data_IF_437167403076
#
_entry.id   IF_437167403076
#
_cell.length_a   1.000
_cell.length_b   1.000
_cell.length_c   1.000
_cell.angle_alpha   90.00
_cell.angle_beta   90.00
_cell.angle_gamma   90.00
#
_symmetry.space_group_name_H-M   'P 1'
#
loop_
_entity.id
_entity.type
_entity.pdbx_description
1 polymer ?
#
# COMPACT_ATOMS: atom_id res chain seq x y z
N UNK A 1 26.78 39.75 7.68
CA UNK A 1 25.82 39.28 6.73
C UNK A 1 24.85 39.24 7.73
N UNK A 2 23.50 40.04 8.42
CA UNK A 2 23.06 39.62 9.60
C UNK A 2 21.66 38.71 8.38
N UNK A 3 20.90 37.75 8.96
CA UNK A 3 20.13 37.58 8.16
C UNK A 3 18.94 38.35 8.55
N UNK A 4 17.92 38.97 7.90
CA UNK A 4 16.71 39.11 7.60
C UNK A 4 15.90 38.82 8.74
N UNK A 5 15.00 39.90 9.39
CA UNK A 5 14.27 39.10 10.70
C UNK A 5 12.76 38.30 10.53
N UNK A 6 12.33 38.39 9.00
CA UNK A 6 11.50 37.71 8.30
C UNK A 6 11.96 36.29 8.06
N UNK A 7 13.48 35.78 7.61
CA UNK A 7 13.65 34.85 7.39
C UNK A 7 13.99 34.08 8.63
N UNK A 8 14.56 34.85 10.16
CA UNK A 8 14.62 34.23 11.34
C UNK A 8 13.11 33.88 12.03
N UNK A 9 12.23 34.44 11.68
CA UNK A 9 10.59 34.20 12.34
C UNK A 9 10.42 32.35 11.74
N UNK A 10 10.52 32.75 10.32
CA UNK A 10 9.84 31.76 9.20
C UNK A 10 10.51 30.52 9.47
N UNK A 11 12.30 30.34 9.79
CA UNK A 11 13.42 29.56 10.25
C UNK A 11 12.85 28.80 11.75
N UNK A 12 12.30 29.71 12.56
CA UNK A 12 12.10 29.40 13.80
C UNK A 12 10.40 28.41 13.94
N UNK A 13 9.48 29.22 12.76
CA UNK A 13 8.20 28.66 12.64
C UNK A 13 8.24 26.92 11.93
N UNK A 14 9.35 27.24 11.18
CA UNK A 14 9.65 25.64 10.33
C UNK A 14 9.98 24.96 11.13
N UNK A 15 10.85 25.05 12.47
CA UNK A 15 11.74 24.41 13.47
C UNK A 15 10.88 23.94 14.22
N UNK A 16 10.11 24.58 14.95
CA UNK A 16 8.67 24.58 15.50
C UNK A 16 7.66 23.51 15.40
N UNK A 17 7.49 23.33 13.82
CA UNK A 17 6.77 22.77 13.00
C UNK A 17 7.32 21.34 13.20
N UNK A 18 8.29 21.05 12.76
CA UNK A 18 9.25 20.02 12.57
C UNK A 18 9.30 19.28 13.59
N UNK A 19 9.88 19.71 14.85
CA UNK A 19 9.71 19.10 16.10
C UNK A 19 8.62 18.65 16.99
N UNK A 20 7.45 19.24 16.60
CA UNK A 20 5.99 18.75 16.47
C UNK A 20 5.60 17.22 16.03
N UNK A 21 6.31 17.37 14.43
CA UNK A 21 5.80 16.42 13.67
C UNK A 21 6.73 14.94 13.96
N UNK A 22 7.93 15.39 14.46
CA UNK A 22 8.98 14.59 15.15
C UNK A 22 8.05 14.02 16.30
N UNK A 23 7.91 14.82 17.27
CA UNK A 23 7.31 14.07 18.68
C UNK A 23 5.95 13.29 18.15
N UNK A 24 5.19 13.89 17.30
CA UNK A 24 3.79 13.17 17.21
C UNK A 24 4.34 11.50 16.88
N UNK A 25 5.18 11.12 15.27
CA UNK A 25 5.29 10.40 14.61
C UNK A 25 6.27 9.64 15.84
N UNK A 26 6.98 9.78 16.89
CA UNK A 26 7.29 9.37 17.77
C UNK A 26 6.52 8.20 18.63
N UNK A 27 5.37 9.39 18.99
CA UNK A 27 3.96 8.26 19.51
C UNK A 27 4.22 7.14 18.73
N UNK A 28 3.61 7.55 17.74
CA UNK A 28 3.24 7.03 16.26
C UNK A 28 3.91 4.86 16.34
N UNK A 29 5.40 5.43 16.03
CA UNK A 29 6.14 4.72 16.16
C UNK A 29 6.49 3.33 16.78
N UNK A 30 5.44 3.78 18.13
CA UNK A 30 6.06 2.46 19.58
C UNK A 30 4.52 1.61 18.77
N UNK A 31 3.45 2.24 18.46
CA UNK A 31 2.95 0.99 18.25
C UNK A 31 2.27 1.60 16.66
N UNK A 32 2.87 0.90 16.15
CA UNK A 32 2.16 2.14 14.52
C UNK A 32 0.85 0.94 13.85
N UNK A 33 0.55 -0.45 14.14
CA UNK A 33 -0.14 -1.01 13.86
C UNK A 33 -1.30 -1.18 14.86
N UNK A 34 -1.28 -0.04 15.77
CA UNK A 34 -2.59 -0.18 17.05
C UNK A 34 -3.65 -0.02 16.23
N UNK A 35 -4.08 0.89 15.25
CA UNK A 35 -4.88 1.40 14.79
C UNK A 35 -5.54 0.71 14.04
N UNK A 36 -5.24 -1.16 13.78
CA UNK A 36 -5.07 -1.74 12.75
C UNK A 36 -5.84 -3.46 12.97
N UNK A 37 -6.97 -3.41 12.49
CA UNK A 37 -7.48 -5.53 12.81
C UNK A 37 -6.40 -5.83 12.05
N UNK A 38 -5.14 -6.66 12.53
CA UNK A 38 -4.42 -7.37 11.79
C UNK A 38 -4.30 -8.70 12.91
N UNK A 39 -4.46 -9.85 12.35
CA UNK A 39 -4.17 -11.13 12.72
C UNK A 39 -2.98 -11.06 13.28
N UNK A 40 -2.88 -11.97 15.05
CA UNK A 40 -1.34 -12.48 15.51
C UNK A 40 -0.93 -13.22 14.56
N UNK A 41 0.17 -13.26 14.09
CA UNK A 41 0.94 -13.70 13.25
C UNK A 41 2.03 -14.43 13.90
N UNK A 42 2.00 -14.16 15.55
CA UNK A 42 2.94 -15.20 16.58
C UNK A 42 2.63 -16.60 15.98
N UNK A 43 2.33 -17.73 15.44
CA UNK A 43 1.85 -19.00 14.93
C UNK A 43 3.35 -18.75 13.91
N UNK A 44 3.48 -18.30 13.15
CA UNK A 44 5.18 -18.20 12.45
C UNK A 44 6.22 -18.53 12.97
N UNK A 45 5.96 -18.43 14.21
CA UNK A 45 7.27 -18.56 15.32
C UNK A 45 7.37 -20.11 15.39
N UNK A 46 6.50 -20.60 15.10
CA UNK A 46 6.43 -22.45 15.34
C UNK A 46 7.12 -22.99 13.93
N UNK A 47 7.16 -22.03 13.18
CA UNK A 47 7.85 -23.43 11.56
C UNK A 47 9.46 -22.81 12.08
N UNK A 48 9.46 -23.75 11.72
CA UNK A 48 11.11 -24.42 11.87
C UNK A 48 11.93 -24.58 10.80
N UNK A 49 13.20 -24.08 9.95
CA UNK A 49 13.43 -24.97 9.10
C UNK A 49 13.23 -23.43 7.53
N UNK A 50 12.91 -24.31 6.58
CA UNK A 50 12.73 -23.61 5.47
C UNK A 50 12.63 -24.87 4.01
N UNK A 51 11.22 -24.62 3.27
CA UNK A 51 10.49 -25.27 2.32
C UNK A 51 11.28 -24.86 0.75
N UNK A 52 11.12 -26.24 0.31
CA UNK A 52 11.06 -26.09 -1.41
C UNK A 52 10.22 -26.03 -1.93
N UNK A 53 10.21 -24.70 -2.56
CA UNK A 53 9.40 -24.21 -3.29
C UNK A 53 9.01 -25.46 -4.34
N UNK A 54 7.52 -26.02 -4.70
CA UNK A 54 7.33 -27.08 -5.85
C UNK A 54 7.24 -26.43 -7.02
N UNK A 55 8.15 -25.05 -7.33
CA UNK A 55 7.58 -24.38 -9.04
C UNK A 55 8.77 -24.18 -9.32
N UNK A 56 9.73 -23.53 -8.36
CA UNK A 56 11.61 -22.94 -8.40
C UNK A 56 12.61 -23.52 -8.11
N UNK A 57 11.89 -24.83 -6.85
CA UNK A 57 13.09 -25.86 -6.25
C UNK A 57 14.04 -25.03 -5.10
N UNK A 58 13.74 -23.41 -5.38
CA UNK A 58 14.24 -22.44 -4.30
C UNK A 58 14.16 -22.57 -2.84
N UNK A 59 15.13 -22.92 -1.87
CA UNK A 59 14.94 -23.14 -0.05
C UNK A 59 13.83 -21.59 -0.46
N UNK A 60 13.40 -21.52 0.62
CA UNK A 60 12.57 -20.68 1.23
C UNK A 60 11.84 -20.67 2.58
N UNK A 61 11.16 -19.79 3.34
CA UNK A 61 10.86 -19.85 4.89
C UNK A 61 9.52 -19.93 4.87
N UNK A 62 8.44 -19.20 4.72
CA UNK A 62 7.05 -19.05 4.72
C UNK A 62 6.94 -19.19 2.83
N UNK A 63 6.88 -18.30 2.29
CA UNK A 63 6.24 -17.92 0.84
C UNK A 63 7.59 -17.91 -0.39
N UNK A 64 7.51 -18.34 -1.38
CA UNK A 64 8.56 -17.66 -2.49
C UNK A 64 8.38 -16.72 -3.24
N UNK A 65 9.59 -15.80 -3.00
CA UNK A 65 9.33 -14.55 -3.56
C UNK A 65 9.74 -14.27 -5.30
N UNK A 66 9.77 -16.02 -5.78
CA UNK A 66 9.96 -15.56 -7.40
C UNK A 66 8.75 -16.29 -7.84
N UNK A 67 7.98 -17.17 -7.29
CA UNK A 67 6.92 -17.82 -7.97
C UNK A 67 5.37 -17.43 -7.05
N UNK A 68 5.74 -16.48 -6.72
CA UNK A 68 4.91 -15.63 -5.36
C UNK A 68 3.47 -16.79 -4.91
N UNK A 69 3.93 -17.27 -4.37
CA UNK A 69 3.06 -18.76 -3.86
C UNK A 69 3.59 -19.07 -2.31
N UNK A 70 2.62 -19.53 -1.51
CA UNK A 70 3.05 -19.98 0.04
C UNK A 70 3.92 -21.31 -0.20
N UNK A 71 5.09 -21.38 0.63
CA UNK A 71 5.81 -23.04 0.59
C UNK A 71 5.51 -23.67 1.65
N UNK A 72 4.90 -22.65 2.59
CA UNK A 72 3.98 -23.26 4.00
C UNK A 72 2.45 -23.80 3.38
N UNK A 73 1.66 -24.78 4.41
CA UNK A 73 0.37 -24.76 4.54
C UNK A 73 -0.01 -23.13 4.90
N UNK A 74 -1.49 -23.31 3.97
CA UNK A 74 -1.64 -21.35 3.33
C UNK A 74 -2.84 -21.24 4.83
N UNK A 75 -2.98 -22.32 5.58
CA UNK A 75 -3.50 -22.01 6.91
C UNK A 75 -3.07 -20.80 7.78
N UNK A 76 -1.92 -21.00 7.49
CA UNK A 76 -0.95 -20.15 8.21
C UNK A 76 -1.25 -18.20 7.84
N UNK A 77 -1.53 -18.18 6.93
CA UNK A 77 -2.00 -16.96 5.67
C UNK A 77 -3.74 -16.95 5.81
N UNK A 78 -3.93 -15.52 7.15
CA UNK A 78 -5.39 -15.11 6.65
C UNK A 78 -5.54 -14.74 5.17
N UNK A 79 -6.47 -15.47 4.43
CA UNK A 79 -7.26 -14.98 3.06
C UNK A 79 -7.82 -13.44 3.24
N UNK A 80 -7.57 -12.74 2.66
CA UNK A 80 -7.80 -11.70 2.07
C UNK A 80 -8.67 -11.12 0.84
N UNK A 81 -10.42 -10.94 0.76
CA UNK A 81 -10.71 -10.81 -0.23
C UNK A 81 -10.83 -9.37 -0.45
N UNK A 82 -10.29 -8.53 -1.86
CA UNK A 82 -10.20 -7.18 -1.99
C UNK A 82 -11.78 -7.04 -3.26
N UNK A 83 -11.98 -5.94 -3.21
CA UNK A 83 -13.08 -5.37 -3.64
C UNK A 83 -13.18 -5.30 -5.08
N UNK A 84 -11.55 -5.36 -5.89
CA UNK A 84 -10.99 -4.89 -7.07
C UNK A 84 -9.92 -5.72 -7.18
N UNK A 85 -9.59 -5.95 -8.26
CA UNK A 85 -8.20 -6.59 -9.10
C UNK A 85 -7.01 -5.53 -8.71
N UNK A 86 -6.18 -6.01 -8.49
CA UNK A 86 -4.26 -5.06 -8.00
C UNK A 86 -3.51 -6.00 -9.05
N UNK A 87 -3.11 -5.50 -9.80
CA UNK A 87 -1.74 -5.53 -10.92
C UNK A 87 -0.37 -5.00 -10.53
N UNK A 88 0.36 -5.88 -9.97
CA UNK A 88 1.86 -4.87 -9.74
C UNK A 88 2.83 -5.46 -10.61
N UNK A 89 3.26 -4.53 -11.15
CA UNK A 89 4.67 -4.42 -12.10
C UNK A 89 5.94 -4.27 -11.69
N UNK A 90 6.39 -5.28 -11.67
CA UNK A 90 7.89 -5.37 -10.42
C UNK A 90 9.10 -5.43 -11.59
N UNK A 91 9.73 -4.41 -11.26
CA UNK A 91 11.27 -4.45 -12.06
C UNK A 91 11.95 -5.52 -11.97
N UNK A 92 12.48 -6.38 -13.17
CA UNK A 92 13.62 -7.24 -13.32
C UNK A 92 14.41 -7.54 -12.29
N UNK A 93 15.37 -5.95 -12.58
CA UNK A 93 15.85 -6.13 -11.20
C UNK A 93 16.04 -5.70 -9.79
N UNK A 94 14.44 -5.42 -9.45
CA UNK A 94 14.43 -5.06 -7.96
C UNK A 94 14.55 -6.57 -7.33
N UNK A 95 15.51 -6.59 -6.11
CA UNK A 95 15.42 -7.84 -4.90
C UNK A 95 14.30 -8.42 -4.53
N UNK A 96 14.13 -9.45 -5.33
CA UNK A 96 13.03 -10.48 -5.00
C UNK A 96 12.18 -10.12 -3.78
N UNK A 97 13.60 -10.94 -2.70
CA UNK A 97 13.39 -10.70 -1.01
C UNK A 97 13.50 -9.72 -0.63
N UNK A 98 13.26 -8.30 -1.34
CA UNK A 98 12.98 -6.82 -0.85
C UNK A 98 11.44 -6.20 -0.90
N UNK A 99 10.79 -7.02 -2.22
CA UNK A 99 9.78 -6.58 -2.53
C UNK A 99 8.54 -7.06 -1.42
N UNK A 100 7.42 -5.99 -1.21
CA UNK A 100 6.39 -6.33 -0.55
C UNK A 100 5.08 -6.62 -1.13
N UNK A 101 5.26 -6.54 -2.41
CA UNK A 101 4.46 -6.44 -3.35
C UNK A 101 3.56 -8.39 -2.96
N UNK A 102 4.57 -9.00 -2.76
CA UNK A 102 4.22 -10.63 -2.78
C UNK A 102 3.61 -10.76 -1.51
N UNK A 103 3.95 -10.04 -0.49
CA UNK A 103 2.57 -10.28 0.41
C UNK A 103 1.58 -9.79 0.17
N UNK A 104 1.08 -9.03 -0.95
CA UNK A 104 -0.63 -8.86 -1.52
C UNK A 104 -0.65 -10.17 -1.99
N UNK A 105 -0.31 -10.70 -2.95
CA UNK A 105 0.12 -11.75 -3.85
C UNK A 105 -0.30 -12.73 -2.80
N UNK A 106 0.38 -13.36 -1.88
CA UNK A 106 0.23 -14.65 -0.80
C UNK A 106 -1.18 -14.51 -0.05
N UNK A 107 -1.35 -13.17 0.55
CA UNK A 107 -2.61 -12.92 1.65
C UNK A 107 -3.84 -13.21 0.35
N UNK A 108 -3.88 -12.46 -0.90
CA UNK A 108 -5.41 -12.40 -1.48
C UNK A 108 -5.26 -12.93 -3.43
N UNK A 109 -4.73 -14.30 -3.20
CA UNK A 109 -3.99 -14.56 -4.61
C UNK A 109 -4.77 -14.45 -5.43
N UNK A 110 -6.61 -14.49 -5.17
CA UNK A 110 -7.74 -14.47 -6.27
C UNK A 110 -7.56 -13.46 -7.32
N UNK A 111 -6.84 -11.90 -6.04
CA UNK A 111 -7.16 -10.30 -6.67
C UNK A 111 -5.76 -9.75 -6.67
N UNK A 112 -5.21 -10.38 -6.77
CA UNK A 112 -3.79 -9.49 -6.98
C UNK A 112 -2.56 -10.58 -7.72
N UNK A 113 -2.47 -9.69 -8.83
CA UNK A 113 -1.45 -10.54 -9.54
C UNK A 113 -0.26 -9.74 -9.77
N UNK A 114 1.23 -10.74 -9.81
CA UNK A 114 2.59 -9.57 -9.68
C UNK A 114 3.13 -9.85 -11.26
N UNK A 115 3.54 -9.34 -11.95
CA UNK A 115 4.40 -9.17 -13.11
C UNK A 115 5.46 -9.08 -12.93
N UNK A 116 6.36 -9.67 -13.96
CA UNK A 116 7.65 -9.34 -13.90
C UNK A 116 7.96 -8.29 -15.20
N UNK A 117 8.82 -6.79 -14.71
CA UNK A 117 8.70 -6.35 -16.46
C UNK A 117 9.67 -6.90 -17.55
N UNK A 118 9.03 -7.07 -18.77
CA UNK A 118 8.41 -6.20 -19.38
C UNK A 118 7.17 -6.99 -19.01
N UNK A 119 6.64 -8.23 -18.95
CA UNK A 119 5.37 -9.06 -19.01
C UNK A 119 4.16 -7.31 -17.94
N UNK A 120 3.19 -7.76 -18.93
CA UNK A 120 2.12 -7.25 -18.27
C UNK A 120 0.64 -7.46 -18.15
N UNK A 121 -0.30 -6.93 -17.68
CA UNK A 121 -1.81 -7.35 -17.24
C UNK A 121 -2.20 -7.04 -18.48
N UNK A 122 -3.05 -7.65 -19.16
CA UNK A 122 -4.11 -7.93 -20.12
C UNK A 122 -5.40 -7.07 -19.64
N UNK A 123 -5.82 -5.89 -20.17
CA UNK A 123 -6.87 -5.53 -19.99
C UNK A 123 -7.85 -5.62 -20.51
N UNK A 124 -9.20 -5.97 -20.33
CA UNK A 124 -10.32 -6.11 -21.19
C UNK A 124 -11.31 -5.06 -21.32
N UNK A 125 -12.16 -4.93 -22.31
CA UNK A 125 -12.71 -3.66 -22.57
C UNK A 125 -13.91 -3.41 -21.30
N UNK A 126 -13.99 -4.11 -20.83
CA UNK A 126 -14.93 -3.64 -19.14
C UNK A 126 -13.93 -3.26 -18.04
N UNK A 127 -12.93 -3.15 -18.23
CA UNK A 127 -11.79 -3.06 -16.91
C UNK A 127 -11.63 -0.98 -16.93
N UNK A 128 -12.08 -0.79 -15.49
CA UNK A 128 -11.83 0.61 -15.53
C UNK A 128 -10.45 0.80 -14.57
N UNK A 129 -9.25 0.70 -14.95
CA UNK A 129 -8.04 0.75 -14.52
C UNK A 129 -7.90 1.94 -14.12
N UNK A 130 -6.77 2.24 -13.22
CA UNK A 130 -6.22 3.15 -12.30
C UNK A 130 -4.86 2.58 -12.14
N UNK A 131 -3.88 3.78 -12.32
CA UNK A 131 -2.45 3.92 -12.00
C UNK A 131 -2.25 4.37 -11.00
N UNK A 132 -1.75 3.66 -9.83
CA UNK A 132 -1.28 4.15 -8.50
C UNK A 132 0.04 4.92 -8.65
N UNK A 133 0.62 6.02 -9.10
CA UNK A 133 1.52 6.57 -9.02
C UNK A 133 1.34 8.37 -8.78
N UNK A 134 2.36 8.72 -8.07
CA UNK A 134 2.40 10.33 -7.96
C UNK A 134 2.83 11.35 -9.69
N UNK A 135 2.05 11.47 -10.21
CA UNK A 135 2.85 12.46 -11.54
C UNK A 135 2.07 13.99 -11.36
N UNK A 136 2.31 14.49 -12.35
CA UNK A 136 2.08 16.31 -12.35
C UNK A 136 0.56 16.30 -12.74
N UNK A 137 -0.17 15.13 -13.33
CA UNK A 137 -1.47 15.23 -13.53
C UNK A 137 -2.19 14.12 -12.59
N UNK A 138 -1.52 13.52 -11.63
CA UNK A 138 -2.01 13.05 -10.68
C UNK A 138 -3.55 13.22 -10.24
N UNK A 139 -4.67 12.23 -10.04
CA UNK A 139 -5.55 13.08 -9.31
C UNK A 139 -5.66 12.33 -7.85
N UNK A 140 -6.54 12.73 -6.44
CA UNK A 140 -7.03 11.85 -5.75
C UNK A 140 -8.02 11.28 -5.96
N UNK A 141 -8.83 9.58 -5.04
CA UNK A 141 -9.10 9.04 -5.60
C UNK A 141 -10.91 9.76 -5.34
N UNK A 142 -11.03 10.64 -3.93
CA UNK A 142 -11.90 11.91 -4.23
C UNK A 142 -12.69 12.54 -5.77
N UNK A 143 -11.24 13.30 -5.95
CA UNK A 143 -11.60 14.16 -7.12
C UNK A 143 -11.63 12.83 -8.36
N UNK A 144 -11.42 12.03 -8.85
CA UNK A 144 -11.44 10.61 -9.78
C UNK A 144 -12.94 10.14 -10.00
N UNK A 145 -13.27 10.09 -8.31
CA UNK A 145 -14.84 9.45 -8.33
C UNK A 145 -15.93 10.74 -8.47
N UNK A 146 -15.31 11.93 -8.38
CA UNK A 146 -16.67 13.20 -8.66
C UNK A 146 -16.48 13.60 -10.32
N UNK A 147 -15.20 13.07 -10.66
CA UNK A 147 -15.44 13.46 -12.35
C UNK A 147 -15.97 12.20 -12.96
N UNK A 148 -15.47 10.53 -12.81
CA UNK A 148 -16.59 10.14 -13.06
C UNK A 148 -17.94 10.04 -13.06
N UNK A 149 -18.68 10.26 -11.67
CA UNK A 149 -19.88 10.96 -11.87
C UNK A 149 -20.43 11.75 -12.68
N UNK A 150 -19.87 12.98 -12.93
CA UNK A 150 -20.36 14.00 -13.90
C UNK A 150 -20.46 13.75 -15.28
N UNK A 151 -19.33 12.84 -15.76
CA UNK A 151 -19.47 12.28 -17.22
C UNK A 151 -20.77 11.39 -17.28
N UNK A 152 -21.09 10.51 -16.31
CA UNK A 152 -22.23 9.77 -16.50
C UNK A 152 -23.65 10.54 -16.74
N UNK A 153 -23.55 11.98 -16.03
CA UNK A 153 -24.75 12.91 -15.99
C UNK A 153 -24.94 13.47 -17.39
N UNK A 154 -24.02 13.82 -17.82
CA UNK A 154 -24.06 14.19 -19.01
C UNK A 154 -24.69 13.44 -20.25
N UNK A 155 -24.53 12.27 -20.29
CA UNK A 155 -24.82 10.97 -21.30
C UNK A 155 -26.36 10.96 -20.97
N UNK A 156 -27.40 11.32 -21.90
CA UNK A 156 -28.80 10.34 -21.31
C UNK A 156 -29.56 9.78 -21.35
N UNK A 157 -28.67 8.03 -21.53
CA UNK A 157 -29.31 6.97 -21.63
C UNK A 157 -28.76 6.50 -20.44
N UNK A 158 -29.55 6.10 -19.61
CA UNK A 158 -29.65 4.52 -18.83
C UNK A 158 -29.00 3.77 -17.75
N UNK A 159 -28.03 4.91 -17.34
CA UNK A 159 -26.43 4.81 -16.44
C UNK A 159 -26.41 4.79 -14.94
N UNK A 160 -27.83 5.47 -14.42
CA UNK A 160 -28.49 6.29 -13.03
C UNK A 160 -28.50 5.06 -11.77
N UNK A 161 -27.97 3.79 -12.74
CA UNK A 161 -27.95 2.55 -11.73
C UNK A 161 -26.51 2.17 -11.49
N UNK A 162 -25.70 2.80 -11.55
CA UNK A 162 -24.41 2.67 -10.63
C UNK A 162 -24.39 3.24 -9.46
N UNK A 163 -25.06 4.61 -9.30
CA UNK A 163 -24.86 4.78 -7.63
C UNK A 163 -25.90 4.34 -7.13
N UNK A 164 -26.64 3.27 -7.59
CA UNK A 164 -27.90 2.91 -6.72
C UNK A 164 -27.18 1.26 -6.16
N UNK A 165 -26.24 0.91 -7.13
CA UNK A 165 -25.80 -0.62 -7.00
C UNK A 165 -24.75 -0.81 -6.18
N UNK A 166 -24.21 0.24 -5.49
CA UNK A 166 -22.79 0.41 -5.04
C UNK A 166 -21.55 -0.31 -5.29
N UNK A 167 -21.30 -0.09 -6.57
CA UNK A 167 -19.88 -0.75 -7.83
C UNK A 167 -19.37 -0.22 -7.46
N UNK A 168 -17.79 -0.25 -7.42
CA UNK A 168 -16.96 0.39 -7.39
C UNK A 168 -16.77 0.72 -9.01
N UNK A 169 -16.76 1.74 -9.60
CA UNK A 169 -16.41 2.98 -10.47
C UNK A 169 -14.73 2.45 -10.94
N UNK A 170 -13.79 2.19 -10.10
CA UNK A 170 -12.36 1.42 -10.45
C UNK A 170 -12.67 -0.43 -10.77
N UNK A 171 -12.34 -1.60 -11.35
CA UNK A 171 -12.10 -2.40 -11.36
C UNK A 171 -10.92 -3.37 -11.06
N UNK A 172 -10.08 -1.88 -11.31
CA UNK A 172 -8.59 -2.36 -11.32
C UNK A 172 -7.73 -1.45 -10.98
N UNK A 173 -6.75 -1.86 -10.20
CA UNK A 173 -5.42 -1.20 -9.66
C UNK A 173 -4.41 -1.34 -10.19
N UNK A 174 -3.35 -0.37 -11.20
CA UNK A 174 -1.81 -0.89 -11.46
C UNK A 174 -0.86 -0.47 -10.26
N UNK A 175 0.22 -1.13 -9.84
CA UNK A 175 0.87 -0.47 -9.22
C UNK A 175 2.72 -0.82 -9.63
N UNK A 176 3.55 0.16 -9.21
CA UNK A 176 4.99 -0.02 -9.94
C UNK A 176 5.62 -0.53 -8.77
N UNK A 177 6.57 -1.92 -8.96
CA UNK A 177 7.33 -2.21 -7.60
C UNK A 177 8.86 -1.81 -8.23
N UNK A 178 9.08 -1.04 -7.62
CA UNK A 178 10.75 -1.12 -8.57
C UNK A 178 11.11 0.00 -6.91
N UNK A 179 12.96 0.20 -7.00
CA UNK A 179 13.57 1.38 -6.51
C UNK A 179 12.80 2.41 -7.21
N UNK A 180 12.67 4.13 -6.47
CA UNK A 180 12.46 4.68 -7.14
C UNK A 180 13.27 5.83 -8.56
N UNK A 181 14.56 5.04 -8.46
CA UNK A 181 15.18 5.32 -9.55
C UNK A 181 15.44 4.63 -10.56
N UNK A 182 15.06 3.36 -10.92
CA UNK A 182 13.94 3.00 -11.77
C UNK A 182 12.50 2.16 -12.13
N UNK A 183 11.67 3.18 -11.12
CA UNK A 183 10.32 3.31 -11.86
C UNK A 183 9.89 3.95 -12.66
N UNK A 184 11.09 5.09 -13.17
CA UNK A 184 10.88 6.10 -14.58
C UNK A 184 10.71 5.10 -15.85
N UNK A 185 11.40 3.91 -15.99
CA UNK A 185 10.89 2.90 -17.27
C UNK A 185 9.89 2.36 -17.55
N UNK A 186 9.45 1.86 -16.19
CA UNK A 186 7.79 1.08 -15.95
C UNK A 186 6.93 2.37 -16.51
N UNK A 187 7.19 2.74 -15.61
CA UNK A 187 5.97 4.85 -16.04
C UNK A 187 5.69 5.15 -17.17
N UNK A 188 7.15 4.91 -18.01
CA UNK A 188 6.94 5.79 -19.17
C UNK A 188 6.51 4.77 -20.60
N UNK A 189 6.00 3.63 -19.95
CA UNK A 189 5.83 2.52 -21.23
C UNK A 189 4.43 2.73 -21.61
N UNK A 190 4.45 2.72 -22.85
CA UNK A 190 3.53 3.23 -23.58
C UNK A 190 1.89 2.21 -23.11
N UNK A 191 1.78 1.44 -22.39
CA UNK A 191 0.70 0.90 -21.88
C UNK A 191 0.40 1.38 -20.64
N UNK A 192 0.89 2.33 -20.13
CA UNK A 192 0.41 2.94 -18.75
C UNK A 192 0.04 4.35 -19.58
N UNK A 193 0.41 4.73 -20.54
CA UNK A 193 0.51 6.66 -21.11
C UNK A 193 -0.97 7.00 -20.71
N UNK A 194 -1.80 6.04 -20.86
CA UNK A 194 -3.13 6.46 -20.90
C UNK A 194 -4.32 6.48 -19.27
N UNK A 195 -3.84 5.36 -18.88
CA UNK A 195 -4.07 5.13 -17.50
C UNK A 195 -4.43 6.37 -16.56
N UNK A 196 -5.16 7.15 -16.11
CA UNK A 196 -5.81 7.81 -14.67
C UNK A 196 -4.59 7.35 -13.79
N UNK A 197 -3.90 8.40 -13.38
CA UNK A 197 -3.12 8.58 -12.16
C UNK A 197 -3.49 9.17 -11.25
N UNK A 198 -3.38 8.03 -10.02
CA UNK A 198 -4.25 8.28 -8.84
C UNK A 198 -2.77 8.51 -7.77
N UNK A 199 -2.96 9.69 -6.97
CA UNK A 199 -2.56 9.85 -6.03
C UNK A 199 -2.79 9.30 -4.05
N UNK A 200 -2.19 8.87 -3.92
CA UNK A 200 -2.22 8.93 -2.45
C UNK A 200 -1.92 9.79 -1.21
N UNK A 201 -3.41 9.64 -0.08
CA UNK A 201 -2.48 10.19 0.90
C UNK A 201 -1.38 10.34 1.40
N UNK A 202 -0.21 11.30 1.80
CA UNK A 202 0.72 11.20 2.57
C UNK A 202 0.69 10.47 4.03
N UNK A 203 1.41 9.21 3.89
CA UNK A 203 1.46 8.30 5.32
C UNK A 203 2.79 7.94 5.72
N UNK A 204 2.82 8.30 6.69
CA UNK A 204 4.37 7.60 7.14
C UNK A 204 4.79 6.19 6.87
N UNK A 205 5.57 5.79 6.20
CA UNK A 205 5.99 4.15 6.28
C UNK A 205 6.38 3.92 7.28
N UNK A 206 6.07 2.47 7.59
CA UNK A 206 6.76 1.49 8.45
C UNK A 206 8.04 0.87 7.90
N UNK A 207 8.10 1.07 6.42
CA UNK A 207 9.30 0.02 6.28
C UNK A 207 10.43 0.25 6.38
N UNK A 208 11.22 -0.98 6.96
CA UNK A 208 12.63 -0.69 8.50
C UNK A 208 13.41 -1.05 6.75
N UNK A 209 13.74 -1.03 5.67
CA UNK A 209 14.87 -0.65 4.46
C UNK A 209 14.86 0.73 4.48
N UNK A 210 15.96 0.92 4.49
CA UNK A 210 16.26 2.40 4.33
C UNK A 210 16.57 2.25 2.70
N UNK A 211 16.25 3.74 2.16
CA UNK A 211 16.10 4.19 0.94
C UNK A 211 16.65 5.54 0.72
N UNK A 212 17.71 5.30 0.33
CA UNK A 212 18.79 6.61 0.32
C UNK A 212 18.00 7.54 -0.82
N UNK A 213 17.98 8.92 -0.28
CA UNK A 213 16.98 10.29 -0.93
C UNK A 213 15.78 10.14 -0.83
N UNK A 214 15.11 9.10 -0.08
CA UNK A 214 13.77 9.55 -0.16
C UNK A 214 13.06 9.92 0.90
N UNK A 215 11.58 10.70 1.05
CA UNK A 215 11.24 10.84 2.75
C UNK A 215 10.64 9.57 3.04
N UNK A 216 10.08 9.78 4.31
CA UNK A 216 9.29 9.02 4.93
C UNK A 216 8.25 8.25 4.83
N UNK A 217 7.68 9.55 4.10
CA UNK A 217 6.29 9.00 3.38
C UNK A 217 6.56 8.70 1.94
N UNK A 218 7.79 7.80 1.72
CA UNK A 218 7.32 6.69 0.69
C UNK A 218 7.21 5.77 1.15
N UNK A 219 5.56 5.25 0.71
CA UNK A 219 5.45 4.03 1.20
C UNK A 219 6.14 2.75 0.21
N UNK A 220 6.13 1.53 1.25
CA UNK A 220 6.17 0.09 0.60
C UNK A 220 5.04 -0.27 -0.24
N UNK A 221 5.09 -0.89 -1.32
CA UNK A 221 4.39 -1.42 -2.10
C UNK A 221 3.03 -2.24 -1.37
N UNK A 222 3.24 -3.04 -0.47
CA UNK A 222 2.13 -3.59 0.46
C UNK A 222 1.27 -2.46 0.81
N UNK A 223 2.35 -1.32 1.72
CA UNK A 223 1.73 -0.18 2.37
C UNK A 223 1.13 0.65 1.35
N UNK A 224 1.37 0.76 0.34
CA UNK A 224 0.48 1.01 -0.97
C UNK A 224 -0.66 1.28 -1.27
N UNK A 225 -0.65 -0.13 -1.09
CA UNK A 225 -1.95 -1.16 -1.69
C UNK A 225 -2.79 -0.75 -0.62
N UNK A 226 -2.74 -1.26 0.32
CA UNK A 226 -3.37 -1.04 1.99
C UNK A 226 -4.21 0.53 1.87
N UNK A 227 -3.00 1.67 1.55
CA UNK A 227 -3.85 3.04 1.82
C UNK A 227 -4.54 2.88 0.86
N UNK A 228 -4.13 2.48 -0.39
CA UNK A 228 -5.44 2.66 -1.56
C UNK A 228 -6.49 2.21 -1.30
N UNK A 229 -6.92 1.36 -1.46
CA UNK A 229 -8.03 0.26 -1.11
C UNK A 229 -8.61 0.66 0.35
N UNK A 230 -8.04 1.39 1.71
CA UNK A 230 -8.83 2.26 2.36
C UNK A 230 -9.20 3.67 2.08
N UNK A 231 -8.27 4.42 1.12
CA UNK A 231 -9.28 5.54 0.59
C UNK A 231 -10.10 5.75 -0.35
N UNK A 232 -9.64 4.31 -1.31
CA UNK A 232 -10.79 3.77 -2.04
C UNK A 232 -12.12 3.20 -1.07
N UNK A 233 -12.10 3.04 -0.33
CA UNK A 233 -13.47 2.27 0.69
C UNK A 233 -14.35 3.16 1.36
N UNK A 234 -13.23 4.29 1.69
CA UNK A 234 -14.00 5.64 2.50
C UNK A 234 -14.37 6.44 1.58
N UNK A 235 -13.90 6.73 0.35
CA UNK A 235 -14.97 7.38 -0.51
C UNK A 235 -15.88 7.23 -0.65
N UNK A 236 -16.05 5.52 -1.03
CA UNK A 236 -17.21 5.28 -1.49
C UNK A 236 -18.68 4.65 -0.11
N UNK A 237 -17.82 4.77 0.72
CA UNK A 237 -19.18 3.99 1.79
C UNK A 237 -18.63 4.90 3.15
N UNK A 238 -17.20 5.38 3.65
CA UNK A 238 -16.69 5.93 4.62
C UNK A 238 -16.21 4.89 5.86
N UNK A 239 -15.51 5.04 6.90
CA UNK A 239 -14.99 4.36 7.85
C UNK A 239 -15.40 4.67 9.52
N UNK A 240 -16.11 3.27 9.65
CA UNK A 240 -16.14 3.68 11.38
C UNK A 240 -14.85 3.67 12.10
N UNK A 241 -14.85 5.33 12.95
CA UNK A 241 -14.00 5.69 13.70
C UNK A 241 -13.57 4.42 15.06
N UNK A 242 -12.20 4.48 14.71
CA UNK A 242 -11.81 3.82 16.51
C UNK A 242 -12.01 2.43 15.87
N UNK A 243 -12.71 1.78 14.56
CA UNK A 243 -12.48 0.20 14.50
C UNK A 243 -11.71 -0.45 15.12
N UNK A 244 -10.75 -0.59 15.14
CA UNK A 244 -9.20 -1.32 15.64
C UNK A 244 -9.58 -1.12 17.68
N UNK A 245 -10.13 -0.56 18.16
CA UNK A 245 -10.27 -0.57 19.64
C UNK A 245 -11.41 -0.38 20.06
N UNK A 246 -12.76 -0.93 19.47
CA UNK A 246 -14.14 -1.19 19.51
C UNK A 246 -14.01 -2.86 19.84
N UNK A 247 -13.94 -2.84 21.45
CA UNK A 247 -14.52 -3.87 21.79
C UNK A 247 -16.06 -4.94 21.19
N UNK A 248 -16.94 -3.86 20.90
CA UNK A 248 -18.16 -4.41 20.18
C UNK A 248 -17.57 -5.10 18.90
N UNK A 249 -17.62 -5.93 18.57
CA UNK A 249 -17.69 -6.56 16.96
C UNK A 249 -18.73 -5.81 16.20
N UNK A 250 -18.63 -4.31 16.19
CA UNK A 250 -19.35 -3.43 14.60
C UNK A 250 -19.13 -4.42 13.65
N UNK A 251 -19.33 -5.38 13.05
CA UNK A 251 -19.72 -5.86 11.71
C UNK A 251 -20.10 -5.14 10.58
N UNK A 252 -19.71 -3.87 10.62
CA UNK A 252 -20.18 -3.09 9.11
C UNK A 252 -19.91 -4.06 7.69
N UNK A 253 -20.50 -4.49 7.50
CA UNK A 253 -21.02 -5.22 5.97
C UNK A 253 -20.80 -3.83 4.74
N UNK A 254 -20.86 -2.57 4.94
CA UNK A 254 -20.49 -1.85 4.09
C UNK A 254 -19.76 -0.57 4.56
N UNK A 255 -19.36 0.04 5.66
CA UNK A 255 -17.90 0.89 5.76
C UNK A 255 -17.15 0.14 6.13
N UNK A 256 -15.79 0.97 6.02
CA UNK A 256 -14.54 0.45 6.10
C UNK A 256 -14.41 0.21 7.66
N UNK A 257 -14.19 -1.13 8.20
CA UNK A 257 -13.80 -2.07 9.89
C UNK A 257 -12.95 -2.35 9.81
N UNK A 258 -11.59 -2.14 8.81
CA UNK A 258 -10.69 -3.29 8.59
C UNK A 258 -10.58 -4.33 8.09
N UNK A 259 -11.54 -4.71 7.02
CA UNK A 259 -11.36 -5.38 5.74
C UNK A 259 -10.34 -5.83 5.28
N UNK A 260 -9.32 -5.07 5.05
CA UNK A 260 -8.10 -5.38 4.31
C UNK A 260 -6.76 -5.09 4.92
N UNK A 261 -7.00 -5.09 6.32
CA UNK A 261 -5.83 -4.48 7.12
C UNK A 261 -5.07 -5.91 7.74
N UNK A 262 -5.19 -7.06 7.45
CA UNK A 262 -4.80 -8.31 7.10
C UNK A 262 -3.99 -8.33 5.60
N UNK A 263 -3.82 -7.72 4.94
CA UNK A 263 -2.61 -7.59 3.61
C UNK A 263 -1.37 -7.15 4.54
N UNK A 264 -1.44 -6.42 5.76
CA UNK A 264 -0.09 -6.08 6.22
C UNK A 264 0.75 -7.23 7.68
N UNK A 265 -0.37 -8.72 7.36
CA UNK A 265 -0.16 -9.43 8.24
C UNK A 265 1.35 -9.90 8.19
N UNK A 266 1.87 -10.21 7.08
CA UNK A 266 3.61 -10.47 7.02
C UNK A 266 4.42 -9.26 6.85
N UNK A 267 3.92 -8.05 6.48
CA UNK A 267 4.52 -6.98 6.89
C UNK A 267 4.91 -6.72 8.35
N UNK A 268 3.71 -6.47 9.31
CA UNK A 268 4.05 -6.46 10.81
C UNK A 268 4.80 -7.56 11.31
N UNK A 269 4.85 -9.01 10.75
CA UNK A 269 5.18 -10.41 11.15
C UNK A 269 6.58 -9.40 10.94
N UNK A 270 7.05 -9.29 9.64
CA UNK A 270 8.82 -9.20 9.44
C UNK A 270 9.23 -7.81 10.04
N UNK A 271 7.89 -6.49 10.18
CA UNK A 271 8.48 -5.43 11.30
C UNK A 271 8.71 -5.42 12.69
N UNK A 272 8.06 -6.39 12.94
CA UNK A 272 8.15 -7.18 14.42
C UNK A 272 9.67 -7.64 15.16
N UNK A 273 9.43 -8.75 14.28
CA UNK A 273 11.31 -9.45 13.84
C UNK A 273 12.16 -8.58 14.27
N UNK A 274 12.12 -7.71 12.76
CA UNK A 274 13.26 -6.95 12.99
C UNK A 274 13.45 -5.98 14.00
N UNK A 275 12.72 -5.52 14.61
CA UNK A 275 12.47 -4.74 15.75
C UNK A 275 13.08 -5.24 16.77
N UNK A 276 12.92 -6.76 17.41
CA UNK A 276 13.16 -8.00 18.44
C UNK A 276 14.92 -8.02 17.84
N UNK A 277 15.53 -7.38 16.79
CA UNK A 277 16.82 -7.62 16.46
C UNK A 277 17.39 -5.96 16.71
N UNK A 278 16.99 -5.01 16.33
CA UNK A 278 17.21 -4.20 15.65
C UNK A 278 16.26 -3.01 16.33
N UNK A 279 17.53 -2.11 17.45
CA UNK A 279 16.44 -0.51 17.89
C UNK A 279 15.93 -0.06 16.76
N UNK A 280 14.27 0.62 16.95
CA UNK A 280 14.02 1.21 15.97
C UNK A 280 14.81 2.83 15.81
N UNK A 281 15.29 2.94 16.92
CA UNK A 281 15.85 4.52 16.68
C UNK A 281 17.43 4.92 15.90
N UNK A 282 17.39 3.72 16.10
CA UNK A 282 18.68 3.12 15.60
C UNK A 282 19.08 2.83 13.38
N UNK A 283 17.82 2.91 13.54
CA UNK A 283 17.48 2.28 12.16
C UNK A 283 17.17 3.18 11.17
N UNK A 284 18.48 3.48 10.41
CA UNK A 284 18.33 4.58 9.02
C UNK A 284 17.24 4.64 8.35
N UNK A 285 16.00 3.61 7.90
CA UNK A 285 14.80 3.88 7.77
C UNK A 285 14.06 5.06 8.22
N UNK A 286 14.07 5.29 9.63
CA UNK A 286 13.22 5.75 10.60
C UNK A 286 13.76 7.47 10.77
N UNK A 287 14.92 7.69 10.22
CA UNK A 287 15.67 8.83 10.56
C UNK A 287 15.64 9.46 8.83
N UNK A 288 14.47 8.99 8.21
CA UNK A 288 14.66 9.96 6.58
C UNK A 288 13.59 10.98 7.31
N UNK A 289 13.83 12.09 5.87
CA UNK A 289 13.12 13.52 6.31
C UNK A 289 11.18 13.19 6.92
N UNK A 290 10.46 13.70 7.20
CA UNK A 290 8.79 13.98 7.59
C UNK A 290 8.43 14.97 6.71
N UNK A 291 9.29 16.17 6.40
CA UNK A 291 8.74 16.75 5.43
C UNK A 291 9.45 16.91 4.38
#
# INVERSE_FOLDING_TARGET
MTESPVETTLNEERFNKLTSIESQQYVIDKEPFRMLKINDASILNTIEGREICGQCFKSRKFFCYTCCKPVIDCKYFPRVKLPIKIDVIKHAREIDGKSTAIHAAILAPEDVTVYIYPDFPKFSSNDKVVLIFPSKNSVTIGEFLSLELQKNRNSNEHDMTFIKNNEFSITRAVFIDSTWNQTKSIYKDQRLKNLPCIVLKSRISQFWRHQKKSPRWYLATIEAIHQFLLELHDCIYGTVKNYALNETNIISTKLYCGQYDNLLYLFKYMYDKIHLIYDHNKLWAYKRPLI
#
